data_IF_358547772750
#
_entry.id   IF_358547772750
#
_cell.length_a   1.000
_cell.length_b   1.000
_cell.length_c   1.000
_cell.angle_alpha   90.00
_cell.angle_beta   90.00
_cell.angle_gamma   90.00
#
_symmetry.space_group_name_H-M   'P 1'
#
loop_
_entity.id
_entity.type
_entity.pdbx_description
1 polymer ?
#
# COMPACT_ATOMS: atom_id res chain seq x y z
N UNK A 1 -13.45 29.86 5.17
CA UNK A 1 -12.39 28.94 4.42
C UNK A 1 -12.04 28.14 5.58
N UNK A 2 -13.25 27.22 6.00
CA UNK A 2 -12.91 26.42 6.96
C UNK A 2 -11.59 25.15 7.34
N UNK A 3 -10.32 26.14 8.06
CA UNK A 3 -9.30 25.35 8.09
C UNK A 3 -9.49 24.02 9.41
N UNK A 4 -10.82 23.10 8.80
CA UNK A 4 -10.52 21.75 9.76
C UNK A 4 -9.32 21.14 10.03
N UNK A 5 -8.48 21.83 11.44
CA UNK A 5 -7.48 20.86 11.31
C UNK A 5 -7.05 19.57 11.55
N UNK A 6 -5.89 19.36 10.14
CA UNK A 6 -5.02 18.00 10.43
C UNK A 6 -5.49 16.81 10.75
N UNK A 7 -6.74 16.14 11.75
CA UNK A 7 -7.06 14.90 11.29
C UNK A 7 -7.27 14.04 9.85
N UNK A 8 -6.50 13.29 9.38
CA UNK A 8 -6.45 12.49 8.44
C UNK A 8 -8.24 12.05 8.19
N UNK A 9 -8.47 12.19 7.22
CA UNK A 9 -9.57 11.58 6.75
C UNK A 9 -9.86 10.10 7.02
N UNK A 10 -11.50 10.19 7.62
CA UNK A 10 -11.20 8.82 8.24
C UNK A 10 -11.39 7.79 7.07
N UNK A 11 -12.05 8.17 6.03
CA UNK A 11 -12.63 7.52 4.94
C UNK A 11 -10.64 7.28 4.24
N UNK A 12 -9.51 7.96 3.63
CA UNK A 12 -8.36 7.60 3.99
C UNK A 12 -7.70 6.63 4.89
N UNK A 13 -8.14 7.01 6.17
CA UNK A 13 -7.35 6.09 7.42
C UNK A 13 -8.20 4.52 6.59
N UNK A 14 -9.32 4.26 6.63
CA UNK A 14 -9.90 3.19 6.61
C UNK A 14 -9.40 2.60 4.94
N UNK A 15 -8.93 3.22 3.80
CA UNK A 15 -8.79 3.22 2.41
C UNK A 15 -6.94 2.63 2.88
N UNK A 16 -6.66 3.18 3.49
CA UNK A 16 -5.01 2.86 4.01
C UNK A 16 -4.76 0.89 4.53
N UNK A 17 -5.95 1.16 5.37
CA UNK A 17 -6.30 -0.61 5.96
C UNK A 17 -6.01 -1.74 4.82
N UNK A 18 -7.19 -1.39 4.28
CA UNK A 18 -7.19 -2.10 2.94
C UNK A 18 -6.50 -2.09 1.97
N UNK A 19 -5.17 -1.24 1.71
CA UNK A 19 -4.10 -1.07 0.94
C UNK A 19 -3.22 -2.57 1.60
N UNK A 20 -3.04 -2.45 2.92
CA UNK A 20 -2.23 -3.27 3.65
C UNK A 20 -2.94 -4.88 3.84
N UNK A 21 -4.20 -5.08 3.71
CA UNK A 21 -4.70 -6.20 3.25
C UNK A 21 -4.44 -6.93 2.40
N UNK A 22 -4.44 -6.16 1.35
CA UNK A 22 -4.50 -6.55 -0.39
C UNK A 22 -2.46 -7.21 -0.01
N UNK A 23 -1.71 -6.17 0.41
CA UNK A 23 -0.26 -6.90 0.17
C UNK A 23 0.05 -8.06 1.10
N UNK A 24 -0.67 -8.40 2.20
CA UNK A 24 -0.92 -9.19 3.24
C UNK A 24 -1.37 -10.44 2.81
N UNK A 25 -2.69 -10.48 1.83
CA UNK A 25 -3.50 -11.59 1.23
C UNK A 25 -2.09 -12.00 0.15
N UNK A 26 -1.67 -11.19 -0.83
CA UNK A 26 -0.92 -11.31 -2.01
C UNK A 26 0.60 -11.82 -1.27
N UNK A 27 1.12 -11.76 -0.49
CA UNK A 27 1.88 -12.19 0.01
C UNK A 27 1.89 -13.53 0.68
N UNK A 28 0.87 -13.91 1.50
CA UNK A 28 0.24 -15.05 2.46
C UNK A 28 0.35 -15.90 1.25
N UNK A 29 0.44 -15.76 -0.52
CA UNK A 29 0.05 -17.09 -1.15
C UNK A 29 1.35 -18.12 -1.22
N UNK A 30 2.77 -17.46 -0.73
CA UNK A 30 3.70 -17.62 -0.75
C UNK A 30 4.63 -17.97 0.35
N UNK A 31 3.83 -18.00 1.59
CA UNK A 31 4.60 -18.26 2.80
C UNK A 31 5.14 -19.98 2.65
N UNK A 32 5.77 -20.18 3.26
CA UNK A 32 6.80 -21.01 3.28
C UNK A 32 7.63 -21.84 1.57
N UNK A 33 7.27 -20.71 1.08
CA UNK A 33 7.77 -21.69 -0.65
C UNK A 33 9.26 -21.16 -0.61
N UNK A 34 9.67 -20.14 0.53
CA UNK A 34 11.46 -20.02 0.50
C UNK A 34 12.26 -18.94 -0.52
N UNK A 35 10.42 -18.84 -1.11
CA UNK A 35 10.99 -17.30 -2.54
C UNK A 35 10.36 -16.13 -2.05
N UNK A 36 11.72 -15.49 -1.50
CA UNK A 36 11.38 -13.72 -1.14
C UNK A 36 10.74 -13.08 -1.91
N UNK A 37 11.92 -12.95 -3.05
CA UNK A 37 11.70 -11.98 -4.34
C UNK A 37 10.33 -12.21 -4.87
N UNK A 38 9.90 -13.35 -4.99
CA UNK A 38 8.20 -13.52 -5.24
C UNK A 38 7.10 -12.71 -4.65
N UNK A 39 7.68 -13.42 -3.03
CA UNK A 39 7.04 -13.16 -1.81
C UNK A 39 6.40 -11.68 -2.23
N UNK A 40 7.65 -10.66 -2.16
CA UNK A 40 8.27 -9.17 -1.67
C UNK A 40 6.93 -8.12 -3.06
N UNK A 41 7.72 -9.20 -4.31
CA UNK A 41 6.87 -8.57 -6.00
C UNK A 41 5.33 -8.50 -5.55
N UNK A 42 4.55 -10.08 -5.12
CA UNK A 42 3.62 -9.41 -5.37
C UNK A 42 3.27 -8.44 -4.29
N UNK A 43 3.69 -8.54 -3.37
CA UNK A 43 3.14 -7.48 -2.23
C UNK A 43 3.26 -5.94 -2.62
N UNK A 44 4.48 -5.78 -3.21
CA UNK A 44 4.47 -4.51 -3.91
C UNK A 44 3.23 -4.46 -4.56
N UNK A 45 3.44 -5.30 -5.77
CA UNK A 45 2.30 -4.96 -7.39
C UNK A 45 0.70 -5.27 -6.50
N UNK A 46 0.59 -5.71 -5.51
CA UNK A 46 -0.68 -5.92 -4.76
C UNK A 46 -1.19 -4.36 -3.70
N UNK A 47 -0.29 -3.87 -3.38
CA UNK A 47 -0.06 -2.09 -2.86
C UNK A 47 -0.31 -1.32 -3.45
N UNK A 48 0.50 -1.21 -4.73
CA UNK A 48 0.72 -0.25 -5.48
C UNK A 48 -0.64 0.19 -6.63
N UNK A 49 -1.47 -1.36 -6.86
CA UNK A 49 -2.71 -1.20 -7.50
C UNK A 49 -3.70 -0.71 -6.47
N UNK A 50 -3.85 -1.32 -5.19
CA UNK A 50 -5.14 -0.51 -3.93
C UNK A 50 -4.65 0.61 -3.85
N UNK A 51 -3.14 1.28 -4.35
CA UNK A 51 -3.20 3.06 -3.91
C UNK A 51 -3.78 3.40 -5.08
N UNK A 52 -3.31 2.91 -6.49
CA UNK A 52 -3.80 3.57 -7.23
C UNK A 52 -5.06 3.75 -7.38
N UNK A 53 -6.06 3.02 -6.86
CA UNK A 53 -7.57 3.24 -6.62
C UNK A 53 -7.93 4.04 -5.67
N UNK A 54 -6.74 4.76 -4.98
CA UNK A 54 -7.35 6.08 -3.74
C UNK A 54 -7.27 7.38 -4.19
N UNK A 55 -8.39 8.20 -4.05
CA UNK A 55 -8.38 9.61 -4.02
C UNK A 55 -7.64 10.28 -3.32
N UNK A 56 -6.17 10.14 -3.95
CA UNK A 56 -4.98 10.90 -3.27
C UNK A 56 -3.85 11.64 -3.81
N UNK A 57 -3.28 12.69 -3.84
CA UNK A 57 -1.92 12.76 -4.79
C UNK A 57 -0.81 12.88 -3.63
N UNK A 58 -0.30 11.27 -3.62
CA UNK A 58 0.56 11.37 -2.74
C UNK A 58 1.99 10.87 -3.37
N UNK A 59 3.09 11.32 -2.62
CA UNK A 59 4.44 10.79 -3.13
C UNK A 59 4.86 9.71 -2.15
N UNK A 60 5.65 8.75 -2.56
CA UNK A 60 6.61 7.89 -2.33
C UNK A 60 7.36 8.29 -1.57
N UNK A 61 8.04 8.36 -0.39
CA UNK A 61 9.19 9.18 -0.24
C UNK A 61 10.21 8.25 0.48
N UNK A 62 9.51 6.89 0.95
CA UNK A 62 10.39 5.68 1.77
C UNK A 62 9.15 4.61 0.77
N UNK A 63 10.32 3.51 0.11
CA UNK A 63 10.00 2.12 -0.81
C UNK A 63 10.64 1.47 -1.08
N UNK A 64 10.48 0.20 -1.67
CA UNK A 64 11.43 -0.50 -2.38
C UNK A 64 13.08 -0.19 -3.01
N UNK A 65 12.48 0.99 -3.50
CA UNK A 65 14.16 1.79 -4.11
C UNK A 65 13.95 2.73 -4.86
N UNK A 66 15.01 3.25 -5.68
CA UNK A 66 14.45 4.06 -6.63
C UNK A 66 13.92 3.38 -8.08
N UNK A 67 13.11 3.95 -8.67
CA UNK A 67 12.71 3.80 -9.71
C UNK A 67 13.25 3.74 -10.93
N UNK A 68 13.72 2.70 -11.71
CA UNK A 68 14.01 2.77 -13.02
C UNK A 68 14.07 3.64 -13.75
#
# INVERSE_FOLDING_TARGET
MNKTDNALDRVLVMEMVRVTEAAAIAASELIGRGDEKAADAAAVEAMRKAFDELYMDGTVVIGEGERD
#
